data_IF_625161683092
#
_entry.id   IF_625161683092
#
_cell.length_a   1.000
_cell.length_b   1.000
_cell.length_c   1.000
_cell.angle_alpha   90.00
_cell.angle_beta   90.00
_cell.angle_gamma   90.00
#
_symmetry.space_group_name_H-M   'P 1'
#
loop_
_entity.id
_entity.type
_entity.pdbx_description
1 polymer ?
#
# COMPACT_ATOMS: atom_id res chain seq x y z
N UNK A 1 -19.92 10.57 -11.89
CA UNK A 1 -18.48 10.91 -11.58
C UNK A 1 -17.74 9.85 -12.91
N UNK A 2 -17.00 10.07 -13.83
CA UNK A 2 -16.29 9.16 -14.60
C UNK A 2 -15.87 8.44 -13.88
N UNK A 3 -15.37 7.13 -14.62
CA UNK A 3 -14.78 6.18 -13.93
C UNK A 3 -12.76 6.73 -13.63
N UNK A 4 -12.52 7.64 -14.23
CA UNK A 4 -11.25 8.46 -13.84
C UNK A 4 -11.06 9.25 -12.66
N UNK A 5 -11.90 9.52 -12.29
CA UNK A 5 -12.23 10.40 -10.77
C UNK A 5 -11.78 9.25 -9.60
N UNK A 6 -11.69 7.91 -9.78
CA UNK A 6 -11.28 7.41 -8.62
C UNK A 6 -10.22 7.08 -8.66
N UNK A 7 -9.18 7.37 -8.84
CA UNK A 7 -7.93 7.10 -8.68
C UNK A 7 -6.83 8.61 -9.19
N UNK A 8 -5.74 9.12 -8.95
CA UNK A 8 -5.44 9.94 -9.28
C UNK A 8 -3.89 9.74 -9.46
N UNK A 9 -3.05 10.29 -11.00
CA UNK A 9 -1.84 9.59 -11.66
C UNK A 9 -1.13 10.50 -11.72
N UNK A 10 0.17 10.94 -10.73
CA UNK A 10 1.31 12.10 -11.02
C UNK A 10 1.91 11.37 -11.91
N UNK A 11 2.49 11.23 -13.18
CA UNK A 11 3.21 11.28 -13.99
C UNK A 11 4.57 11.53 -13.72
N UNK A 12 5.98 10.49 -13.36
CA UNK A 12 6.70 11.48 -13.46
C UNK A 12 7.97 10.18 -14.65
N UNK A 13 9.01 10.39 -14.41
CA UNK A 13 10.06 9.08 -15.66
C UNK A 13 11.17 8.63 -15.36
N UNK A 14 11.30 8.70 -13.67
CA UNK A 14 12.36 7.96 -13.18
C UNK A 14 11.66 6.02 -13.40
N UNK A 15 12.53 5.39 -12.84
CA UNK A 15 11.80 3.51 -12.76
C UNK A 15 11.11 3.45 -11.92
N UNK A 16 10.68 4.62 -11.28
CA UNK A 16 9.92 4.24 -9.62
C UNK A 16 8.79 4.50 -9.79
N UNK A 17 7.37 4.09 -9.58
CA UNK A 17 6.50 4.09 -9.22
C UNK A 17 5.98 3.39 -7.77
N UNK A 18 5.38 4.36 -7.14
CA UNK A 18 4.78 4.74 -5.37
C UNK A 18 3.35 4.17 -5.74
N UNK A 19 2.85 3.11 -5.49
CA UNK A 19 1.44 2.70 -5.13
C UNK A 19 0.71 3.17 -4.02
N UNK A 20 0.19 3.88 -3.79
CA UNK A 20 -0.87 4.59 -2.77
C UNK A 20 -2.49 3.65 -2.65
N UNK A 21 -2.75 2.52 -2.44
CA UNK A 21 -3.99 2.20 -2.48
C UNK A 21 -5.09 2.28 -2.13
N UNK A 22 -4.28 2.57 -0.19
CA UNK A 22 -5.56 2.48 1.28
C UNK A 22 -5.50 4.60 1.66
N UNK A 23 -4.84 5.27 0.84
CA UNK A 23 -4.71 6.77 1.09
C UNK A 23 -6.22 7.22 1.24
N UNK A 24 -7.21 6.85 -0.07
CA UNK A 24 -8.68 7.64 -0.20
C UNK A 24 -9.86 7.03 0.89
N UNK A 25 -10.45 8.42 0.51
CA UNK A 25 -11.04 8.35 2.10
C UNK A 25 -12.77 8.40 1.20
N UNK A 26 -12.60 8.34 0.15
CA UNK A 26 -14.38 8.37 -0.65
C UNK A 26 -15.23 7.34 -0.74
N UNK A 27 -16.21 7.28 -0.08
CA UNK A 27 -17.35 6.36 0.08
C UNK A 27 -18.21 6.82 -0.81
N UNK A 28 -19.17 6.00 -1.75
CA UNK A 28 -20.08 6.15 -2.40
C UNK A 28 -21.17 6.58 -1.59
N UNK A 29 -22.56 7.22 -1.57
CA UNK A 29 -23.32 7.59 -1.10
C UNK A 29 -24.32 6.18 -0.52
N UNK A 30 -24.27 5.74 -1.74
CA UNK A 30 -25.07 4.55 -1.75
C UNK A 30 -24.27 3.08 -0.55
N UNK A 31 -23.31 3.12 -0.99
CA UNK A 31 -22.45 2.19 0.05
C UNK A 31 -22.28 3.17 1.49
N UNK A 32 -21.57 4.19 2.08
CA UNK A 32 -21.66 4.80 3.12
C UNK A 32 -22.94 4.74 3.98
N UNK A 33 -24.37 4.46 3.33
CA UNK A 33 -25.70 4.19 3.83
C UNK A 33 -25.67 3.13 4.88
N UNK A 34 -25.05 2.20 3.69
CA UNK A 34 -25.17 1.05 4.70
C UNK A 34 -23.64 0.67 5.83
N UNK A 35 -22.86 1.39 5.49
CA UNK A 35 -21.90 1.30 6.68
C UNK A 35 -22.67 1.86 7.96
N UNK A 36 -21.99 1.21 9.18
CA UNK A 36 -22.72 1.33 10.47
C UNK A 36 -21.82 2.62 11.22
N UNK A 37 -22.00 3.07 12.17
CA UNK A 37 -21.42 4.04 12.91
C UNK A 37 -19.68 4.10 12.65
N UNK A 38 -19.23 2.73 12.79
CA UNK A 38 -17.81 2.46 13.30
C UNK A 38 -17.56 2.68 11.62
N UNK A 39 -18.15 2.00 11.15
CA UNK A 39 -17.54 1.88 9.45
C UNK A 39 -17.02 3.42 8.98
N UNK A 40 -18.08 4.43 9.30
CA UNK A 40 -18.29 5.33 8.61
C UNK A 40 -16.77 6.33 9.49
N UNK A 41 -16.48 5.74 10.51
CA UNK A 41 -15.19 6.52 11.04
C UNK A 41 -14.31 6.35 9.55
N UNK A 42 -14.06 5.45 9.13
CA UNK A 42 -12.80 5.10 8.06
C UNK A 42 -11.64 4.51 9.05
N UNK A 43 -11.30 4.01 10.20
CA UNK A 43 -10.29 3.92 11.15
C UNK A 43 -8.90 3.10 10.42
N UNK A 44 -9.45 2.09 9.16
CA UNK A 44 -8.29 1.42 8.60
C UNK A 44 -7.73 2.20 7.45
N UNK A 45 -8.13 3.58 7.19
CA UNK A 45 -6.97 4.52 6.17
C UNK A 45 -5.56 4.57 6.98
N UNK A 46 -4.87 4.50 5.39
CA UNK A 46 -3.59 4.95 5.24
C UNK A 46 -3.11 6.29 5.39
N UNK A 47 -3.63 6.85 6.76
CA UNK A 47 -3.72 7.86 6.70
C UNK A 47 -2.66 9.38 6.22
N UNK A 48 -2.63 10.15 5.48
CA UNK A 48 -1.87 10.83 4.97
C UNK A 48 -0.24 10.59 4.86
N UNK A 49 -0.41 9.17 4.11
CA UNK A 49 0.89 8.51 3.62
C UNK A 49 1.15 8.93 2.41
N UNK A 50 0.32 9.30 1.68
CA UNK A 50 0.51 10.53 0.61
C UNK A 50 1.79 11.68 0.84
N UNK A 51 1.07 12.41 1.69
CA UNK A 51 2.04 13.37 2.27
C UNK A 51 3.09 13.05 2.90
N UNK A 52 2.96 12.27 3.90
CA UNK A 52 4.36 11.67 4.34
C UNK A 52 5.59 10.76 2.95
N UNK A 53 5.00 10.57 2.14
CA UNK A 53 5.99 10.51 0.75
C UNK A 53 6.14 12.07 -0.29
N UNK A 54 5.25 12.95 0.07
CA UNK A 54 5.56 14.11 -1.12
C UNK A 54 6.70 14.93 -0.61
N UNK A 55 7.43 14.95 -2.08
CA UNK A 55 8.65 15.64 -2.27
C UNK A 55 9.60 14.68 -1.79
N UNK A 56 9.58 13.53 -1.39
CA UNK A 56 10.93 12.88 -1.04
C UNK A 56 11.73 12.73 -2.33
N UNK A 57 11.33 12.65 -3.19
CA UNK A 57 12.17 12.91 -4.90
C UNK A 57 11.32 13.14 -6.22
N UNK A 58 12.08 13.51 -6.87
CA UNK A 58 11.53 14.33 -7.76
C UNK A 58 11.44 13.56 -9.18
N UNK A 59 10.66 13.36 -10.17
CA UNK A 59 10.24 12.70 -11.02
C UNK A 59 9.90 10.99 -10.93
N UNK A 60 9.46 10.91 -9.79
CA UNK A 60 8.84 9.98 -9.75
C UNK A 60 7.15 9.76 -9.57
N UNK A 61 6.56 9.16 -10.67
CA UNK A 61 5.36 8.12 -10.80
C UNK A 61 4.42 7.90 -9.59
N UNK A 62 3.14 8.49 -9.21
CA UNK A 62 2.21 8.18 -8.19
C UNK A 62 0.67 7.68 -8.77
N UNK A 63 0.70 6.04 -8.18
CA UNK A 63 -0.67 6.06 -8.03
C UNK A 63 -1.86 6.01 -7.05
N UNK A 64 -2.45 6.75 -6.82
CA UNK A 64 -3.07 6.84 -5.37
C UNK A 64 -4.75 6.28 -5.60
N UNK A 65 -5.36 5.73 -5.11
CA UNK A 65 -6.78 5.57 -4.83
C UNK A 65 -7.54 6.54 -4.18
N UNK A 66 -8.10 7.00 -4.43
CA UNK A 66 -9.67 7.97 -4.01
C UNK A 66 -10.38 7.61 -3.22
N UNK A 67 -10.65 6.26 -3.50
CA UNK A 67 -11.74 5.35 -2.56
C UNK A 67 -11.41 4.83 -1.77
N UNK A 68 -12.03 4.55 0.13
CA UNK A 68 -11.75 3.69 0.54
C UNK A 68 -11.63 2.05 0.84
N UNK A 69 -10.65 1.44 1.38
CA UNK A 69 -10.74 0.10 1.40
C UNK A 69 -11.82 -0.43 1.74
N UNK A 70 -12.94 -0.05 2.31
CA UNK A 70 -14.09 -0.17 3.02
C UNK A 70 -15.34 -0.49 1.06
N UNK A 71 -14.79 0.57 0.79
CA UNK A 71 -15.69 -0.18 -0.81
C UNK A 71 -15.42 -1.24 -1.64
N UNK A 72 -14.05 -0.91 -1.62
CA UNK A 72 -13.31 -2.69 -1.83
C UNK A 72 -11.71 -2.17 -2.06
N UNK A 73 -10.78 -3.30 -1.29
CA UNK A 73 -9.46 -3.25 -1.19
C UNK A 73 -8.70 -3.53 -2.59
N UNK A 74 -8.09 -2.41 -2.72
CA UNK A 74 -7.59 -3.27 -4.20
C UNK A 74 -6.04 -3.52 -3.84
N UNK A 75 -5.57 -3.83 -2.75
CA UNK A 75 -4.81 -4.67 -2.22
C UNK A 75 -5.22 -6.47 -2.18
N UNK A 76 -6.22 -6.76 -2.36
CA UNK A 76 -6.89 -7.90 -2.35
C UNK A 76 -7.21 -8.35 -3.63
N UNK A 77 -6.89 -9.66 -3.87
CA UNK A 77 -7.41 -10.45 -5.00
C UNK A 77 -8.60 -10.36 -5.74
N UNK A 78 -9.05 -10.05 -6.53
CA UNK A 78 -10.77 -9.55 -6.94
C UNK A 78 -11.10 -11.30 -7.17
N UNK A 79 -10.95 -12.63 -7.09
CA UNK A 79 -11.41 -13.69 -7.26
C UNK A 79 -11.74 -13.83 -5.54
N UNK A 80 -11.47 -13.28 -4.43
CA UNK A 80 -11.42 -13.33 -3.07
C UNK A 80 -10.51 -14.26 -3.02
N UNK A 81 -9.60 -14.87 -3.00
CA UNK A 81 -8.35 -15.46 -2.68
C UNK A 81 -7.69 -15.01 -1.47
N UNK A 82 -7.87 -15.95 -0.63
CA UNK A 82 -6.78 -15.20 0.71
C UNK A 82 -5.23 -14.92 0.34
N UNK A 83 -4.69 -14.33 0.81
CA UNK A 83 -3.26 -14.44 0.77
C UNK A 83 -2.31 -14.99 1.89
N UNK A 84 -2.99 -14.97 3.17
CA UNK A 84 -2.68 -15.20 4.49
C UNK A 84 -3.88 -16.27 4.65
N UNK A 85 -3.67 -17.61 4.80
CA UNK A 85 -4.63 -18.60 5.01
C UNK A 85 -4.26 -18.84 6.46
N UNK A 86 -5.11 -18.98 7.17
CA UNK A 86 -5.02 -19.54 8.56
C UNK A 86 -4.93 -18.31 9.32
N UNK A 87 -4.64 -16.89 8.77
CA UNK A 87 -3.89 -15.37 10.14
C UNK A 87 -5.35 -14.41 9.93
N UNK A 88 -5.88 -14.12 10.29
CA UNK A 88 -7.01 -13.01 10.15
C UNK A 88 -6.10 -11.75 9.36
N UNK A 89 -7.24 -11.71 8.29
CA UNK A 89 -7.70 -10.57 7.69
C UNK A 89 -8.34 -10.21 7.29
N UNK A 90 -8.39 -9.02 6.58
CA UNK A 90 -9.86 -8.55 5.66
C UNK A 90 -9.65 -9.18 4.13
N UNK A 91 -10.81 -9.36 4.42
CA UNK A 91 -11.46 -9.86 2.44
C UNK A 91 -11.22 -8.69 1.47
N UNK A 92 -11.87 -8.63 0.22
CA UNK A 92 -11.90 -8.08 -0.92
C UNK A 92 -12.84 -7.00 -0.78
N UNK A 93 -13.95 -7.51 0.01
CA UNK A 93 -14.82 -6.06 0.59
C UNK A 93 -14.73 -6.35 1.98
N UNK A 94 -14.39 -5.45 2.86
CA UNK A 94 -13.89 -5.80 4.56
C UNK A 94 -15.47 -5.87 5.02
N UNK A 95 -15.09 -6.81 6.21
CA UNK A 95 -16.67 -7.14 6.64
C UNK A 95 -16.68 -6.57 8.11
N UNK A 96 -15.15 -6.75 8.83
CA UNK A 96 -15.18 -6.22 9.86
C UNK A 96 -13.40 -5.07 9.55
N UNK A 97 -13.49 -3.97 10.44
CA UNK A 97 -12.14 -3.37 10.96
C UNK A 97 -10.94 -3.99 11.06
N UNK A 98 -10.17 -3.32 10.99
CA UNK A 98 -8.98 -4.16 11.79
C UNK A 98 -8.90 -4.76 13.58
N UNK A 99 -9.69 -3.97 14.15
CA UNK A 99 -9.92 -4.75 15.38
C UNK A 99 -11.05 -5.74 15.59
N UNK A 100 -11.42 -6.23 14.48
CA UNK A 100 -12.32 -7.26 14.15
C UNK A 100 -14.15 -6.62 14.54
N UNK A 101 -14.51 -5.38 14.36
CA UNK A 101 -15.78 -5.10 15.14
C UNK A 101 -16.34 -4.72 13.15
N UNK A 102 -17.46 -5.41 13.28
CA UNK A 102 -18.55 -5.47 12.31
C UNK A 102 -18.56 -3.67 12.02
N UNK A 103 -18.34 -3.77 10.59
CA UNK A 103 -18.39 -2.26 10.18
C UNK A 103 -19.82 -1.99 9.64
N UNK A 104 -20.77 -2.88 9.23
CA UNK A 104 -22.10 -2.90 7.99
C UNK A 104 -22.97 -2.76 9.05
N UNK A 105 -24.15 -1.94 8.44
CA UNK A 105 -25.67 -1.94 8.85
C UNK A 105 -26.20 -3.08 8.10
N UNK A 106 -26.09 -3.10 6.95
CA UNK A 106 -26.61 -3.95 5.57
C UNK A 106 -25.12 -4.40 4.61
N UNK A 107 -25.05 -6.21 4.54
CA UNK A 107 -24.40 -6.52 4.01
C UNK A 107 -24.02 -6.11 2.69
N UNK A 108 -22.85 -6.07 1.52
CA UNK A 108 -22.64 -5.64 0.27
C UNK A 108 -23.35 -7.55 -0.33
N UNK A 109 -24.06 -7.09 -1.15
CA UNK A 109 -24.46 -8.58 -2.06
C UNK A 109 -23.37 -8.73 -3.27
N UNK A 110 -23.67 -9.91 -3.44
CA UNK A 110 -22.76 -10.37 -4.77
C UNK A 110 -22.57 -9.66 -5.81
N UNK A 111 -23.79 -9.01 -6.48
CA UNK A 111 -23.89 -8.24 -7.35
C UNK A 111 -23.21 -6.73 -7.22
N UNK A 112 -23.40 -6.05 -6.01
CA UNK A 112 -22.52 -5.17 -5.86
C UNK A 112 -21.58 -5.19 -5.85
N UNK A 113 -20.90 -6.11 -4.92
CA UNK A 113 -19.12 -6.59 -5.13
C UNK A 113 -18.55 -6.88 -6.23
N UNK A 114 -19.59 -7.10 -7.68
CA UNK A 114 -18.81 -7.16 -8.66
C UNK A 114 -18.83 -5.61 -9.62
N UNK A 115 -20.05 -4.79 -9.35
CA UNK A 115 -19.94 -3.60 -9.71
C UNK A 115 -18.64 -2.88 -8.98
N UNK A 116 -18.48 -3.11 -7.78
CA UNK A 116 -17.30 -2.53 -7.14
C UNK A 116 -15.97 -3.02 -7.42
N UNK A 117 -15.72 -4.36 -8.14
CA UNK A 117 -14.57 -4.61 -9.09
C UNK A 117 -14.39 -3.95 -10.03
N UNK A 118 -15.54 -3.85 -10.74
CA UNK A 118 -15.08 -3.02 -12.26
C UNK A 118 -15.02 -1.50 -12.15
N UNK A 119 -15.63 -0.76 -11.09
CA UNK A 119 -15.98 0.75 -11.05
C UNK A 119 -14.42 1.11 -10.50
N UNK A 120 -13.78 0.42 -9.53
CA UNK A 120 -12.75 0.74 -8.26
C UNK A 120 -11.76 0.01 -8.57
N UNK A 121 -11.65 -0.96 -7.95
CA UNK A 121 -10.30 -2.20 -7.96
C UNK A 121 -9.51 -2.45 -9.54
N UNK A 122 -10.72 -2.88 -10.57
CA UNK A 122 -10.13 -2.64 -12.06
C UNK A 122 -9.47 -1.37 -12.68
N UNK A 123 -10.14 -0.18 -11.91
CA UNK A 123 -9.74 1.08 -12.67
C UNK A 123 -8.33 1.62 -11.69
N UNK A 124 -8.26 1.14 -10.16
CA UNK A 124 -7.30 1.25 -9.64
C UNK A 124 -5.80 0.59 -10.40
N UNK A 125 -5.76 -0.62 -10.50
CA UNK A 125 -5.04 -1.53 -11.45
C UNK A 125 -4.65 -1.68 -13.01
N UNK A 126 -5.82 -1.04 -13.66
CA UNK A 126 -5.54 -0.37 -14.70
C UNK A 126 -4.97 1.02 -14.86
N UNK A 127 -4.73 2.06 -13.82
CA UNK A 127 -3.96 3.03 -13.44
C UNK A 127 -2.33 2.42 -13.59
N UNK A 128 -2.22 1.27 -12.30
CA UNK A 128 -0.70 0.81 -12.22
C UNK A 128 -0.23 0.29 -13.70
N UNK A 129 -1.21 -0.30 -14.42
CA UNK A 129 -0.55 -1.27 -15.16
C UNK A 129 -0.08 -0.45 -16.53
N UNK A 130 -0.92 0.27 -16.98
CA UNK A 130 -0.44 2.10 -17.92
C UNK A 130 0.78 1.90 -17.17
N UNK A 131 1.08 2.05 -16.25
CA UNK A 131 2.51 3.08 -15.64
C UNK A 131 3.59 2.64 -15.80
N UNK A 132 3.19 1.30 -15.06
CA UNK A 132 4.15 0.18 -14.91
C UNK A 132 4.82 -0.48 -16.56
N UNK A 133 3.93 -0.12 -17.63
CA UNK A 133 3.97 -0.57 -19.00
C UNK A 133 5.07 0.70 -19.74
N UNK A 134 4.19 1.94 -19.24
CA UNK A 134 5.27 2.73 -19.62
C UNK A 134 6.62 3.42 -19.33
N UNK A 135 6.62 3.00 -17.73
CA UNK A 135 7.97 3.11 -17.28
C UNK A 135 8.97 2.55 -17.35
N UNK A 136 8.17 0.90 -17.60
CA UNK A 136 9.40 -0.69 -18.07
C UNK A 136 9.92 -0.31 -19.53
N UNK A 137 8.64 0.57 -20.60
CA UNK A 137 9.20 0.69 -22.16
C UNK A 137 10.57 1.69 -22.03
N UNK A 138 10.20 2.41 -21.07
CA UNK A 138 11.51 3.98 -21.18
C UNK A 138 12.74 3.29 -20.68
N UNK A 139 12.83 2.08 -19.71
CA UNK A 139 13.83 1.86 -19.09
C UNK A 139 14.57 0.59 -18.76
N UNK A 140 13.32 -0.34 -19.50
CA UNK A 140 13.69 -1.85 -19.82
C UNK A 140 13.52 -2.44 -18.64
N UNK A 141 13.19 -1.92 -17.31
CA UNK A 141 12.93 -2.47 -15.88
C UNK A 141 11.78 -1.36 -15.27
N UNK A 142 11.25 -1.66 -14.02
CA UNK A 142 10.23 -0.93 -13.45
C UNK A 142 10.39 -1.31 -12.23
N UNK A 143 10.35 -0.80 -11.12
CA UNK A 143 9.91 -1.01 -9.67
C UNK A 143 8.88 -0.18 -8.89
N UNK A 144 7.83 -1.08 -8.52
CA UNK A 144 7.01 -0.93 -7.71
C UNK A 144 7.12 -1.02 -6.59
N UNK A 145 7.15 0.10 -5.88
CA UNK A 145 7.17 0.35 -4.34
C UNK A 145 5.76 0.50 -3.79
N UNK A 146 5.01 -0.41 -3.21
CA UNK A 146 3.81 -0.73 -2.57
C UNK A 146 3.69 0.15 -1.33
N UNK A 147 3.22 1.86 -1.48
CA UNK A 147 3.11 1.98 -0.10
C UNK A 147 1.75 2.04 0.52
N UNK A 148 2.32 1.11 2.08
CA UNK A 148 0.86 1.23 2.92
C UNK A 148 1.38 1.56 4.83
N UNK A 149 0.64 1.70 5.50
CA UNK A 149 0.81 2.04 6.40
C UNK A 149 -0.33 1.37 7.68
N UNK A 150 0.14 1.15 8.85
CA UNK A 150 -1.22 0.78 9.56
C UNK A 150 -0.82 0.74 11.00
N UNK A 151 -1.78 1.00 12.10
CA UNK A 151 -0.93 1.06 13.22
C UNK A 151 -0.23 0.16 13.86
N UNK A 152 0.26 0.87 15.14
CA UNK A 152 2.02 -0.01 15.74
C UNK A 152 0.79 -1.33 16.59
N UNK A 153 -0.40 -0.75 17.31
CA UNK A 153 -0.66 -1.85 17.86
C UNK A 153 -2.08 -2.32 17.68
N UNK A 154 -2.42 -4.04 16.89
CA UNK A 154 -3.78 -4.08 16.62
C UNK A 154 -3.82 -5.94 17.51
N UNK A 155 -4.30 -6.24 18.37
CA UNK A 155 -3.80 -7.49 18.67
C UNK A 155 -4.97 -8.35 17.94
N UNK A 156 -5.81 -8.40 17.65
CA UNK A 156 -6.64 -9.06 16.43
C UNK A 156 -5.81 -9.38 15.24
N UNK A 157 -4.51 -8.78 14.77
CA UNK A 157 -3.83 -8.92 13.72
C UNK A 157 -2.98 -9.29 13.84
N UNK A 158 -2.16 -9.06 15.13
CA UNK A 158 -0.73 -9.23 15.23
C UNK A 158 -0.19 -9.49 17.06
N UNK A 159 0.48 -9.70 17.92
CA UNK A 159 0.95 -9.65 19.22
C UNK A 159 1.96 -8.28 18.80
N UNK A 160 2.05 -7.68 20.70
CA UNK A 160 3.03 -6.52 20.64
C UNK A 160 2.39 -5.62 19.68
N UNK A 161 3.95 -4.67 19.41
CA UNK A 161 3.77 -3.46 18.38
C UNK A 161 4.85 -4.09 17.33
N UNK A 162 4.15 -3.66 16.45
CA UNK A 162 4.82 -3.37 14.60
C UNK A 162 5.86 -2.84 14.90
N UNK A 163 7.23 -2.92 14.16
CA UNK A 163 8.20 -2.76 13.77
C UNK A 163 7.90 -1.52 12.80
N UNK A 164 8.71 -0.36 12.80
CA UNK A 164 8.11 0.60 11.90
C UNK A 164 8.45 0.38 10.39
N UNK A 165 9.48 -0.09 10.14
CA UNK A 165 9.51 -0.51 8.82
C UNK A 165 9.32 -2.34 8.75
N UNK A 166 8.35 -2.33 7.83
CA UNK A 166 7.53 -3.88 7.53
C UNK A 166 8.13 -3.89 5.93
N UNK A 167 9.01 -4.40 5.63
CA UNK A 167 9.36 -4.63 4.13
C UNK A 167 8.71 -5.92 3.65
N UNK A 168 7.95 -5.88 2.72
CA UNK A 168 6.96 -7.35 1.98
C UNK A 168 7.86 -7.50 0.54
N UNK A 169 8.27 -8.64 0.23
CA UNK A 169 8.89 -8.88 -1.02
C UNK A 169 8.78 -10.47 -1.37
N UNK A 170 7.43 -10.84 -1.36
CA UNK A 170 6.84 -12.15 -1.18
C UNK A 170 7.87 -12.93 -1.05
N UNK A 171 8.61 -13.07 0.10
CA UNK A 171 9.69 -13.59 0.19
C UNK A 171 10.82 -14.11 -0.76
N UNK A 172 11.46 -12.68 -1.16
CA UNK A 172 12.18 -12.86 -2.34
C UNK A 172 11.45 -13.08 -3.51
N UNK A 173 10.68 -12.97 -3.60
CA UNK A 173 10.06 -13.71 -5.35
C UNK A 173 9.66 -12.27 -6.00
N UNK A 174 8.98 -11.43 -5.39
CA UNK A 174 8.50 -10.26 -6.00
C UNK A 174 9.52 -9.14 -6.67
N UNK A 175 10.67 -9.36 -6.50
CA UNK A 175 11.45 -8.44 -6.58
C UNK A 175 13.30 -9.47 -7.03
N UNK A 176 14.21 -8.29 -7.12
CA UNK A 176 15.46 -8.92 -7.62
C UNK A 176 16.08 -8.59 -5.73
N UNK A 177 16.91 -9.29 -5.56
CA UNK A 177 17.78 -9.50 -4.28
C UNK A 177 18.76 -8.50 -4.05
N UNK A 178 18.86 -7.79 -4.87
CA UNK A 178 19.95 -6.52 -5.26
C UNK A 178 18.64 -5.77 -4.04
N UNK A 179 17.79 -5.45 -4.88
CA UNK A 179 16.81 -4.24 -4.52
C UNK A 179 16.65 -4.85 -2.88
N UNK A 180 15.87 -5.79 -2.45
CA UNK A 180 15.61 -6.34 -1.16
C UNK A 180 16.57 -6.35 -0.69
N UNK A 181 18.03 -6.60 -0.85
CA UNK A 181 19.38 -6.19 0.34
C UNK A 181 19.11 -4.80 0.47
N UNK A 182 19.17 -4.09 -0.71
CA UNK A 182 19.60 -2.58 -0.58
C UNK A 182 18.55 -1.84 0.65
N UNK A 183 16.82 -2.14 0.03
CA UNK A 183 16.16 -1.47 1.18
C UNK A 183 15.74 -2.09 3.01
N UNK A 184 16.42 -3.59 2.53
CA UNK A 184 16.96 -4.23 3.83
C UNK A 184 17.77 -3.57 4.84
N UNK A 185 19.32 -3.46 4.07
CA UNK A 185 20.51 -2.42 4.71
C UNK A 185 19.88 -1.43 5.35
N UNK A 186 19.43 -0.28 4.43
CA UNK A 186 18.97 1.24 4.91
C UNK A 186 17.89 0.88 6.37
N UNK A 187 17.37 -0.08 6.43
CA UNK A 187 16.17 0.00 7.39
C UNK A 187 17.06 -0.64 8.55
N UNK A 188 17.54 -1.38 8.56
CA UNK A 188 18.47 -2.34 9.68
C UNK A 188 19.68 -1.77 10.20
N UNK A 189 19.89 -1.01 9.34
CA UNK A 189 21.05 0.27 9.91
C UNK A 189 20.88 1.65 10.43
N UNK A 190 19.98 1.70 10.41
CA UNK A 190 19.13 2.86 10.96
C UNK A 190 19.27 2.46 12.28
N UNK A 191 19.34 3.55 13.36
CA UNK A 191 19.49 3.04 14.88
C UNK A 191 18.61 3.36 15.60
N UNK A 192 17.44 4.60 14.71
CA UNK A 192 16.29 5.20 15.75
C UNK A 192 14.82 4.25 15.64
N UNK A 193 14.68 3.67 14.72
CA UNK A 193 13.88 2.87 14.28
C UNK A 193 14.11 0.93 13.65
N UNK A 194 12.88 0.52 14.20
CA UNK A 194 13.26 -1.15 14.04
C UNK A 194 12.39 -1.57 12.89
N UNK A 195 12.80 -2.72 12.28
CA UNK A 195 12.72 -3.50 10.56
C UNK A 195 12.88 -4.56 10.60
N UNK A 196 11.50 -5.21 9.96
CA UNK A 196 11.70 -6.72 9.77
C UNK A 196 11.33 -7.01 8.36
N UNK A 197 12.19 -7.78 7.46
CA UNK A 197 11.88 -8.55 6.24
C UNK A 197 11.15 -9.68 6.54
N UNK A 198 10.20 -9.74 5.43
CA UNK A 198 8.90 -10.81 5.08
C UNK A 198 8.24 -10.91 7.00
N UNK A 199 8.25 -10.28 7.59
CA UNK A 199 7.60 -10.82 9.17
C UNK A 199 6.00 -10.90 8.34
N UNK A 200 5.12 -10.15 9.59
CA UNK A 200 3.63 -10.42 9.07
C UNK A 200 3.25 -9.77 8.59
N UNK A 201 3.75 -8.64 7.43
CA UNK A 201 3.82 -8.45 6.05
C UNK A 201 4.60 -8.71 5.20
N UNK A 202 4.12 -10.21 4.13
CA UNK A 202 5.07 -10.63 3.55
C UNK A 202 4.73 -9.49 1.87
N UNK A 203 3.74 -9.20 2.05
CA UNK A 203 3.32 -8.13 0.42
C UNK A 203 2.02 -8.63 0.18
N UNK A 204 0.82 -7.87 -0.21
CA UNK A 204 0.27 -8.22 -0.43
C UNK A 204 -0.06 -8.56 -1.78
N UNK A 205 -1.34 -8.13 -2.39
CA UNK A 205 -1.91 -9.07 -3.49
C UNK A 205 -1.03 -8.07 -4.41
N UNK A 206 -0.68 -6.61 -4.78
CA UNK A 206 -0.18 -5.88 -5.58
C UNK A 206 1.37 -6.41 -5.76
N UNK A 207 1.89 -6.29 -5.04
CA UNK A 207 2.94 -6.87 -4.56
C UNK A 207 3.22 -7.92 -5.75
N UNK A 208 2.39 -9.10 -4.82
CA UNK A 208 2.57 -10.56 -5.58
C UNK A 208 2.02 -10.68 -6.92
N UNK A 209 1.13 -10.12 -7.48
CA UNK A 209 0.52 -9.90 -8.46
C UNK A 209 1.22 -8.92 -9.64
N UNK A 210 2.15 -7.70 -9.56
CA UNK A 210 2.87 -7.19 -10.36
C UNK A 210 4.29 -7.57 -10.31
N UNK A 211 5.13 -8.07 -9.31
CA UNK A 211 6.17 -8.64 -9.39
C UNK A 211 6.66 -9.52 -9.58
N UNK A 212 7.55 -9.85 -11.22
CA UNK A 212 7.71 -10.33 -11.90
C UNK A 212 9.05 -10.13 -12.25
N UNK A 213 10.34 -10.40 -11.51
CA UNK A 213 11.45 -10.58 -11.70
C UNK A 213 11.69 -10.50 -13.02
N UNK A 214 11.39 -11.60 -13.63
CA UNK A 214 11.95 -12.30 -14.83
C UNK A 214 11.21 -11.48 -15.89
N UNK A 215 10.67 -10.70 -16.07
CA UNK A 215 9.64 -9.71 -17.09
C UNK A 215 10.49 -8.51 -16.34
N UNK A 216 11.24 -8.22 -15.86
CA UNK A 216 12.09 -6.59 -15.38
C UNK A 216 11.01 -6.13 -14.84
N UNK A 217 10.53 -6.66 -14.50
CA UNK A 217 8.96 -5.88 -13.30
C UNK A 217 9.03 -6.32 -11.61
N UNK A 218 9.50 -5.51 -10.59
CA UNK A 218 9.93 -5.75 -9.29
C UNK A 218 9.21 -4.71 -8.84
N UNK A 219 8.50 -5.63 -7.44
CA UNK A 219 7.66 -5.17 -6.53
C UNK A 219 8.01 -4.90 -5.34
N UNK A 220 8.04 -3.98 -4.46
CA UNK A 220 8.45 -4.23 -3.19
C UNK A 220 7.40 -3.66 -2.27
N UNK A 221 6.83 -4.02 -0.96
CA UNK A 221 5.50 -3.31 -0.32
C UNK A 221 6.83 -2.38 0.64
N UNK A 222 5.95 -1.43 1.21
CA UNK A 222 7.18 -1.23 2.56
C UNK A 222 5.30 -0.79 3.35
N UNK A 223 5.37 -1.55 4.48
CA UNK A 223 4.16 -1.42 6.18
C UNK A 223 4.90 -0.76 6.90
N UNK A 224 4.90 0.78 6.73
CA UNK A 224 5.12 1.69 8.15
C UNK A 224 3.91 1.75 9.32
N UNK A 225 4.69 1.47 10.28
CA UNK A 225 3.82 2.01 11.70
C UNK A 225 3.39 3.26 11.41
N UNK A 226 1.94 3.67 11.92
CA UNK A 226 2.00 4.98 11.93
C UNK A 226 1.77 6.15 13.24
N UNK A 227 2.32 4.98 14.14
CA UNK A 227 3.16 6.35 15.23
C UNK A 227 4.12 6.59 15.21
N UNK A 228 5.04 6.81 13.68
CA UNK A 228 6.26 7.67 13.35
C UNK A 228 5.94 8.53 12.71
N UNK A 229 4.41 8.58 12.26
CA UNK A 229 3.93 10.05 11.71
C UNK A 229 2.52 10.74 11.86
N UNK A 230 1.97 10.02 12.99
CA UNK A 230 0.48 10.47 13.31
C UNK A 230 0.77 11.28 14.75
N UNK A 231 0.28 12.13 15.12
CA UNK A 231 -0.13 12.29 16.92
C UNK A 231 -0.49 11.23 17.71
N UNK A 232 -1.60 10.96 16.80
CA UNK A 232 -2.69 9.60 17.43
C UNK A 232 -2.65 8.36 16.09
N UNK A 233 -2.72 6.84 16.70
CA UNK A 233 -3.16 6.45 15.85
C UNK A 233 -4.55 5.91 15.54
N UNK A 234 -5.28 5.88 16.68
CA UNK A 234 -6.44 5.49 17.37
C UNK A 234 -7.48 6.30 16.58
N UNK A 235 -7.50 7.66 16.89
CA UNK A 235 -8.22 9.07 16.69
C UNK A 235 -7.85 10.29 16.25
N UNK A 236 -8.50 10.81 15.54
CA UNK A 236 -7.77 12.55 14.92
C UNK A 236 -7.15 12.43 13.79
N UNK A 237 -5.84 11.03 14.24
CA UNK A 237 -5.15 11.00 12.67
C UNK A 237 -4.53 12.13 12.27
N UNK A 238 -4.04 13.68 13.42
CA UNK A 238 -3.40 14.09 12.61
C UNK A 238 -1.58 13.73 12.40
N UNK A 239 -1.73 14.20 11.02
CA UNK A 239 -0.20 14.66 10.82
C UNK A 239 1.06 15.05 11.72
N UNK A 240 1.80 14.74 12.11
CA UNK A 240 3.14 15.18 13.06
C UNK A 240 3.90 15.56 12.20
N UNK A 241 4.06 16.88 12.19
CA UNK A 241 5.56 17.27 11.31
C UNK A 241 6.76 16.54 11.82
N UNK A 242 6.62 17.17 13.37
CA UNK A 242 8.06 16.50 14.41
C UNK A 242 8.39 15.38 13.92
N UNK A 243 7.33 14.23 13.65
CA UNK A 243 7.26 12.67 14.11
C UNK A 243 8.27 12.56 12.32
N UNK A 244 7.56 12.96 11.73
CA UNK A 244 7.74 13.00 10.21
C UNK A 244 9.07 13.37 9.99
N UNK A 245 9.70 13.99 10.28
CA UNK A 245 10.59 14.58 9.96
C UNK A 245 11.76 14.04 9.97
N UNK A 246 11.64 12.77 11.38
CA UNK A 246 12.68 11.65 11.72
C UNK A 246 12.54 10.61 10.89
N UNK A 247 11.33 10.08 9.89
CA UNK A 247 11.30 9.10 8.95
C UNK A 247 11.49 9.52 7.66
N UNK A 248 11.37 10.20 7.05
CA UNK A 248 11.76 11.03 6.04
C UNK A 248 12.83 10.97 5.38
N UNK A 249 13.74 11.51 6.48
CA UNK A 249 15.24 11.27 5.27
C UNK A 249 15.34 9.65 4.92
N UNK A 250 14.90 8.37 5.76
CA UNK A 250 15.28 7.31 5.56
C UNK A 250 14.06 6.77 4.31
N UNK A 251 13.33 6.87 4.63
CA UNK A 251 12.39 7.28 3.28
C UNK A 251 13.28 7.46 1.78
N UNK A 252 13.61 8.74 2.30
CA UNK A 252 14.39 9.63 0.74
C UNK A 252 15.27 8.56 0.49
N UNK A 253 16.29 8.28 1.15
CA UNK A 253 17.30 7.43 0.76
C UNK A 253 16.95 5.92 0.44
N UNK A 254 15.68 5.46 1.09
CA UNK A 254 15.21 3.98 0.19
C UNK A 254 14.82 4.39 -0.85
N UNK A 255 14.63 5.47 -1.14
CA UNK A 255 13.72 6.02 -3.10
C UNK A 255 15.00 6.16 -4.38
N UNK A 256 15.97 6.78 -3.88
CA UNK A 256 17.14 7.38 -3.91
C UNK A 256 17.76 6.32 -4.93
N UNK A 257 17.74 5.01 -3.23
CA UNK A 257 18.46 3.77 -4.38
C UNK A 257 18.06 3.28 -5.11
N UNK A 258 16.16 3.44 -4.92
CA UNK A 258 15.48 2.42 -5.45
C UNK A 258 15.50 3.34 -7.05
N UNK A 259 15.54 4.34 -7.54
CA UNK A 259 15.94 5.09 -8.40
C UNK A 259 17.61 4.88 -9.31
N UNK A 260 18.03 5.16 -8.19
CA UNK A 260 19.97 4.44 -8.84
C UNK A 260 20.26 3.04 -9.30
N UNK A 261 19.14 2.26 -8.68
CA UNK A 261 19.51 0.76 -8.89
C UNK A 261 19.25 0.25 -10.14
N UNK A 262 20.12 -0.26 -10.45
CA UNK A 262 19.85 -1.26 -11.93
C UNK A 262 19.76 -3.07 -11.70
N UNK A 263 18.43 -3.38 -11.73
CA UNK A 263 18.39 -4.93 -11.77
C UNK A 263 19.59 -4.91 -12.34
N UNK A 264 19.83 -6.71 -12.26
CA UNK A 264 20.62 -7.22 -13.23
C UNK A 264 19.47 -7.94 -14.23
N UNK A 265 19.97 -7.10 -15.56
CA UNK A 265 19.18 -7.41 -16.34
C UNK A 265 19.47 -9.11 -17.00
N UNK A 266 19.22 -10.33 -16.64
CA UNK A 266 19.71 -11.49 -16.82
C UNK A 266 19.20 -11.78 -18.43
N UNK A 267 20.53 -12.06 -19.66
CA UNK A 267 20.07 -12.09 -20.78
C UNK A 267 19.24 -13.66 -21.04
#
# INVERSE_FOLDING_TARGET
>A
MSEMDNVTVKQGNSPLLLGFPHVGTYVPNNVKANLNSRGKILSDTDWHLDTLYEGLIDDVTTVCAKFHRYVIDPNRDPLGVSLYPGQNTTGLVPLTDFDGDQIWNVLPTKTEIKKRISNFHYVYHKALKVELTRLKNIHGYVILYDCHSIRSVIPNLFEGILPVFNIGTNKGQSCDKEIEKKVNDICSQNTMFDSVLNGRFTGGWTTRNYGQPNKYIHAIQMELSQSVYLENENSGWEYSESKAANVRPILKEILNTLVSIKPLMRR
#
